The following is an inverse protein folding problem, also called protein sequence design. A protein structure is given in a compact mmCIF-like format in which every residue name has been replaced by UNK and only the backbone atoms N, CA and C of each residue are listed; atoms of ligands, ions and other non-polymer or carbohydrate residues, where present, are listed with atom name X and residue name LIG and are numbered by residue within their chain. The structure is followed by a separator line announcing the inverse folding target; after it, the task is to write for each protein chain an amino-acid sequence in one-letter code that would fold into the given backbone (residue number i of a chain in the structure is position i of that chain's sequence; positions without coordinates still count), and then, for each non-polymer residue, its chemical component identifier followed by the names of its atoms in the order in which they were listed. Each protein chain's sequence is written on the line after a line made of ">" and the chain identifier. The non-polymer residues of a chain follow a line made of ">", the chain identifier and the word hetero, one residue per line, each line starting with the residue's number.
data_IF_831861893034
#
_entry.id   IF_831861893034
#
_cell.length_a   1.000
_cell.length_b   1.000
_cell.length_c   1.000
_cell.angle_alpha   90.00
_cell.angle_beta   90.00
_cell.angle_gamma   90.00
#
_symmetry.space_group_name_H-M   'P 1'
#
loop_
_entity.id
_entity.type
_entity.pdbx_description
1 polymer ?
#
# COMPACT_ATOMS: atom_id res chain seq x y z
N UNK A 1 16.22 22.08 15.03
CA UNK A 1 15.93 20.67 15.37
C UNK A 1 15.37 19.89 14.03
N UNK A 2 16.62 18.58 13.95
CA UNK A 2 15.89 17.93 13.11
C UNK A 2 14.72 16.65 13.86
N UNK A 3 13.36 16.78 13.13
CA UNK A 3 12.72 15.92 13.96
C UNK A 3 13.36 14.33 13.28
N UNK A 4 13.34 13.65 14.56
CA UNK A 4 13.66 12.53 14.42
C UNK A 4 12.54 11.33 14.01
N UNK A 5 12.31 10.37 13.57
CA UNK A 5 11.68 9.52 13.26
C UNK A 5 10.82 8.60 14.90
N UNK A 6 9.77 8.75 14.69
CA UNK A 6 9.30 7.86 16.23
C UNK A 6 9.28 6.45 15.89
N UNK A 7 10.34 5.48 15.73
CA UNK A 7 10.21 4.41 15.18
C UNK A 7 8.72 3.50 16.11
N UNK A 8 8.18 3.64 17.65
CA UNK A 8 7.54 3.10 17.81
C UNK A 8 6.08 3.46 17.53
N UNK A 9 6.12 5.17 17.25
CA UNK A 9 4.70 5.42 16.89
C UNK A 9 4.46 4.73 15.09
N UNK A 10 5.67 4.89 14.54
CA UNK A 10 5.85 4.79 12.85
C UNK A 10 5.51 2.92 13.21
N UNK A 11 5.53 1.83 13.85
CA UNK A 11 5.81 0.82 14.22
C UNK A 11 3.85 0.53 13.74
N UNK A 12 3.62 1.14 15.05
CA UNK A 12 2.02 0.97 15.20
C UNK A 12 1.21 1.37 14.20
N UNK A 13 1.46 2.48 13.15
CA UNK A 13 0.76 2.94 12.61
C UNK A 13 0.80 1.60 11.18
N UNK A 14 1.95 1.63 11.04
CA UNK A 14 2.53 0.44 10.10
C UNK A 14 1.27 -1.02 10.01
N UNK A 15 1.57 -1.37 11.04
CA UNK A 15 0.74 -2.68 11.60
C UNK A 15 -1.30 -2.19 11.67
N UNK A 16 -1.12 -1.22 12.56
CA UNK A 16 -2.91 -0.65 12.04
C UNK A 16 -3.23 -0.55 10.73
N UNK A 17 -2.48 -0.36 9.51
CA UNK A 17 -2.45 0.26 7.68
C UNK A 17 -2.65 -1.26 7.44
N UNK A 18 -1.89 -2.37 8.28
CA UNK A 18 -1.52 -3.57 7.71
C UNK A 18 -2.82 -4.58 7.69
N UNK A 19 -3.43 -4.12 9.28
CA UNK A 19 -4.70 -5.11 9.24
C UNK A 19 -5.69 -4.21 8.39
N UNK A 20 -5.70 -3.24 8.01
CA UNK A 20 -6.77 -2.65 7.46
C UNK A 20 -6.56 -2.81 5.83
N UNK A 21 -5.59 -3.48 5.35
CA UNK A 21 -4.93 -3.99 4.25
C UNK A 21 -5.57 -5.57 3.71
N UNK A 22 -5.15 -6.06 5.51
CA UNK A 22 -5.88 -6.98 5.25
C UNK A 22 -7.04 -7.53 4.76
N UNK A 23 -7.84 -6.86 5.69
CA UNK A 23 -9.17 -6.86 5.87
C UNK A 23 -9.90 -6.32 4.25
N UNK A 24 -9.13 -5.24 3.39
CA UNK A 24 -9.89 -5.23 2.36
C UNK A 24 -9.44 -6.77 1.47
N UNK A 25 -8.09 -7.16 1.64
CA UNK A 25 -8.11 -8.27 0.79
C UNK A 25 -8.81 -9.53 1.26
N UNK A 26 -9.71 -9.61 2.44
CA UNK A 26 -10.31 -11.07 2.78
C UNK A 26 -11.37 -10.67 2.46
N UNK A 27 -12.09 -9.15 2.12
CA UNK A 27 -13.32 -8.86 1.32
C UNK A 27 -13.13 -10.03 -0.24
N UNK A 28 -13.97 -10.75 -0.07
CA UNK A 28 -14.49 -11.30 -1.17
C UNK A 28 -14.37 -10.84 -2.38
N UNK A 29 -14.03 -10.62 -3.42
CA UNK A 29 -14.65 -9.91 -4.51
C UNK A 29 -15.66 -10.67 -4.78
N UNK A 30 -16.51 -9.79 -4.40
CA UNK A 30 -18.09 -11.12 -4.75
C UNK A 30 -17.91 -11.10 -6.16
N UNK A 31 -18.86 -12.50 -6.29
CA UNK A 31 -18.57 -12.61 -7.73
C UNK A 31 -19.83 -12.46 -8.23
N UNK A 32 -19.95 -11.45 -9.86
CA UNK A 32 -20.54 -11.05 -10.19
C UNK A 32 -22.02 -11.76 -9.68
N UNK A 33 -23.15 -11.45 -9.00
CA UNK A 33 -24.61 -12.28 -9.04
C UNK A 33 -24.78 -12.44 -10.04
N UNK A 34 -25.31 -13.71 -10.26
CA UNK A 34 -25.95 -13.87 -11.26
C UNK A 34 -26.53 -13.23 -12.56
N UNK A 35 -26.27 -12.47 -13.86
CA UNK A 35 -25.98 -12.36 -14.46
C UNK A 35 -27.81 -12.73 -15.36
N UNK A 36 -28.38 -11.31 -14.52
CA UNK A 36 -29.55 -11.58 -15.32
C UNK A 36 -29.74 -11.01 -16.46
N UNK A 37 -29.83 -11.96 -17.34
CA UNK A 37 -30.13 -11.97 -19.02
C UNK A 37 -30.91 -10.69 -19.32
N UNK A 38 -30.39 -9.74 -19.06
CA UNK A 38 -30.54 -8.13 -19.64
C UNK A 38 -29.45 -7.75 -20.60
N UNK A 39 -29.63 -6.43 -21.18
CA UNK A 39 -29.32 -5.70 -21.99
C UNK A 39 -27.42 -6.24 -22.56
N UNK A 40 -26.96 -6.00 -23.13
CA UNK A 40 -25.15 -5.90 -23.27
C UNK A 40 -24.87 -4.84 -22.61
N UNK A 41 -25.23 -3.66 -22.53
CA UNK A 41 -25.21 -2.60 -21.98
C UNK A 41 -25.06 -3.11 -19.73
N UNK A 42 -25.46 -4.03 -19.64
CA UNK A 42 -25.49 -4.30 -17.87
C UNK A 42 -24.29 -5.16 -18.21
N UNK A 43 -23.98 -6.42 -18.97
CA UNK A 43 -23.05 -7.01 -19.02
C UNK A 43 -21.67 -5.98 -19.42
N UNK A 44 -21.13 -5.08 -20.22
CA UNK A 44 -20.67 -4.16 -20.15
C UNK A 44 -20.18 -3.32 -18.82
N UNK A 45 -21.32 -2.78 -18.03
CA UNK A 45 -20.88 -2.37 -16.75
C UNK A 45 -20.67 -3.31 -15.96
N UNK A 46 -20.82 -4.89 -15.64
CA UNK A 46 -20.33 -5.97 -15.06
C UNK A 46 -18.30 -6.22 -15.22
N UNK A 47 -18.39 -5.84 -16.12
CA UNK A 47 -16.72 -6.66 -16.49
C UNK A 47 -16.03 -5.07 -16.24
N UNK A 48 -16.62 -3.94 -16.44
CA UNK A 48 -16.20 -2.54 -15.88
C UNK A 48 -15.60 -2.73 -14.55
N UNK A 49 -17.20 -2.96 -13.63
CA UNK A 49 -16.91 -3.49 -12.43
C UNK A 49 -15.89 -4.37 -12.09
N UNK A 50 -15.71 -5.14 -12.59
CA UNK A 50 -14.78 -6.55 -12.42
C UNK A 50 -13.26 -6.22 -12.51
N UNK A 51 -13.25 -5.05 -13.06
CA UNK A 51 -11.99 -5.35 -13.88
C UNK A 51 -11.44 -3.59 -13.01
N UNK A 52 -12.60 -2.58 -12.18
CA UNK A 52 -11.97 -2.19 -11.07
C UNK A 52 -11.63 -2.46 -9.97
N UNK A 53 -12.61 -3.66 -9.42
CA UNK A 53 -12.37 -4.07 -8.45
C UNK A 53 -10.73 -4.62 -8.52
N UNK A 54 -10.65 -5.32 -9.42
CA UNK A 54 -9.01 -6.41 -9.63
C UNK A 54 -8.21 -5.19 -9.55
N UNK A 55 -8.08 -3.83 -10.20
CA UNK A 55 -7.35 -2.80 -9.77
C UNK A 55 -6.79 -2.49 -8.70
N UNK A 56 -8.07 -2.47 -7.96
CA UNK A 56 -8.15 -1.62 -6.36
C UNK A 56 -7.16 -2.89 -5.42
N UNK A 57 -7.50 -4.19 -5.80
CA UNK A 57 -6.87 -5.04 -5.49
C UNK A 57 -5.53 -5.72 -5.19
N UNK A 58 -5.00 -5.07 -6.92
CA UNK A 58 -3.53 -5.61 -7.00
C UNK A 58 -3.02 -3.90 -6.02
N UNK A 59 -3.45 -2.94 -6.38
CA UNK A 59 -3.04 -1.92 -5.36
C UNK A 59 -3.38 -2.49 -3.70
N UNK A 60 -4.35 -2.78 -3.39
CA UNK A 60 -3.95 -3.14 -1.88
C UNK A 60 -2.99 -4.25 -1.49
N UNK A 61 -2.64 -5.27 -2.38
CA UNK A 61 -1.42 -6.07 -2.67
C UNK A 61 0.24 -5.30 -2.84
N UNK A 62 -0.18 -4.85 -3.56
CA UNK A 62 1.15 -4.01 -3.30
C UNK A 62 1.42 -3.26 -2.25
N UNK A 63 0.83 -2.49 -1.45
CA UNK A 63 0.70 -1.84 -0.45
C UNK A 63 0.77 -2.57 0.75
N UNK A 64 0.06 -3.99 0.70
CA UNK A 64 0.43 -4.62 1.68
C UNK A 64 2.19 -5.44 1.97
N UNK A 65 2.49 -5.58 0.65
CA UNK A 65 3.70 -5.71 0.43
C UNK A 65 4.46 -4.69 0.50
N UNK A 66 4.31 -3.71 0.83
CA UNK A 66 5.49 -2.77 1.07
C UNK A 66 5.25 -2.55 2.45
N UNK A 67 4.17 -2.45 3.29
CA UNK A 67 4.10 -2.83 4.64
C UNK A 67 5.24 -3.67 5.43
N UNK A 68 4.77 -4.86 4.73
CA UNK A 68 5.44 -6.10 4.90
C UNK A 68 7.44 -5.70 4.60
N UNK A 69 7.57 -5.23 3.90
CA UNK A 69 8.74 -5.19 4.30
C UNK A 69 9.10 -3.55 4.62
N UNK A 70 8.04 -2.51 5.03
CA UNK A 70 8.75 -1.62 5.63
C UNK A 70 9.03 -2.20 7.58
N UNK A 71 8.15 -2.75 7.69
CA UNK A 71 8.29 -3.73 9.12
C UNK A 71 9.56 -4.03 8.99
N UNK A 72 10.00 -5.09 7.97
CA UNK A 72 11.65 -5.84 8.15
C UNK A 72 12.35 -5.03 7.96
N UNK A 73 11.95 -4.23 7.31
CA UNK A 73 13.62 -3.02 7.52
C UNK A 73 13.58 -2.44 8.71
N UNK A 74 12.17 -2.39 9.50
CA UNK A 74 12.38 -1.81 10.95
C UNK A 74 13.22 -3.04 11.98
N UNK A 75 13.01 -4.16 11.62
CA UNK A 75 13.56 -5.18 12.61
C UNK A 75 15.18 -4.85 12.07
N UNK A 76 15.68 -5.23 10.70
CA UNK A 76 16.73 -5.19 10.52
C UNK A 76 17.68 -3.37 11.33
N UNK A 77 16.81 -2.20 11.22
CA UNK A 77 17.41 -1.33 11.57
C UNK A 77 18.00 -0.01 10.40
N UNK A 78 17.04 -0.64 9.47
CA UNK A 78 17.21 0.12 8.18
C UNK A 78 16.12 1.11 7.55
N UNK A 79 14.98 1.28 8.55
CA UNK A 79 13.46 1.88 8.51
C UNK A 79 14.12 2.84 7.21
N UNK A 80 14.85 3.71 7.71
CA UNK A 80 14.82 5.27 7.98
C UNK A 80 15.87 5.38 6.48
N UNK A 81 16.46 4.55 6.12
CA UNK A 81 17.79 4.43 5.26
C UNK A 81 17.03 3.71 3.48
N UNK A 82 17.26 5.29 2.80
CA UNK A 82 16.54 4.80 1.22
C UNK A 82 17.36 3.80 0.70
N UNK A 83 16.43 3.21 0.25
CA UNK A 83 17.07 1.57 -0.39
C UNK A 83 17.85 1.52 -1.61
N UNK A 84 17.59 3.34 -2.51
CA UNK A 84 18.09 3.53 -3.98
C UNK A 84 19.36 4.33 -3.80
N UNK A 85 19.47 5.29 -2.84
CA UNK A 85 20.50 6.21 -2.40
C UNK A 85 21.51 6.05 -1.41
N UNK A 86 20.86 5.31 -0.41
CA UNK A 86 21.39 5.22 0.89
C UNK A 86 21.42 6.40 1.65
N UNK A 87 20.98 7.43 1.43
CA UNK A 87 20.27 8.21 2.34
C UNK A 87 19.56 8.78 3.14
N UNK A 88 19.03 9.43 4.04
CA UNK A 88 17.98 9.21 5.06
C UNK A 88 16.83 9.37 4.44
N UNK A 89 15.83 8.94 4.73
CA UNK A 89 14.59 9.31 4.52
C UNK A 89 13.96 10.14 5.65
N UNK A 90 13.43 11.17 5.12
CA UNK A 90 13.43 12.39 6.23
C UNK A 90 11.68 11.21 6.64
N UNK A 91 11.32 11.96 8.09
CA UNK A 91 10.32 11.61 9.31
C UNK A 91 9.38 12.56 8.48
N UNK A 92 9.48 14.12 7.65
CA UNK A 92 8.24 13.90 7.05
C UNK A 92 7.30 13.10 5.88
N UNK A 93 8.57 12.45 5.06
CA UNK A 93 8.17 11.33 4.05
C UNK A 93 7.40 10.36 4.43
N UNK A 94 7.84 9.55 5.81
CA UNK A 94 7.73 8.85 6.60
C UNK A 94 6.37 8.82 7.32
N UNK A 95 5.86 9.80 7.68
CA UNK A 95 4.16 10.60 7.88
C UNK A 95 3.44 10.47 7.21
N UNK A 96 3.71 10.86 5.35
CA UNK A 96 3.32 10.73 4.86
C UNK A 96 2.53 9.18 4.09
N UNK A 97 3.83 8.50 4.16
CA UNK A 97 3.79 7.13 3.35
C UNK A 97 4.72 6.13 4.69
N UNK A 98 4.07 5.73 5.60
CA UNK A 98 5.47 4.87 6.36
C UNK A 98 5.65 4.10 6.25
N UNK A 99 4.89 3.36 4.72
CA UNK A 99 6.01 2.17 3.96
C UNK A 99 6.88 2.66 3.10
N UNK A 100 7.24 4.45 2.93
CA UNK A 100 8.30 4.04 1.53
C UNK A 100 9.50 3.75 2.08
N UNK A 101 10.05 3.21 1.40
CA UNK A 101 11.87 2.82 1.47
C UNK A 101 12.39 3.33 0.53
N UNK A 102 11.63 4.68 -0.23
CA UNK A 102 12.75 5.46 -0.36
C UNK A 102 12.46 6.99 -0.31
N UNK A 103 13.46 7.75 -0.54
CA UNK A 103 13.60 9.03 -0.37
C UNK A 103 12.31 10.07 -1.18
N UNK A 104 12.38 11.43 -0.56
CA UNK A 104 11.82 11.96 -1.84
C UNK A 104 11.49 12.08 -3.07
N UNK A 105 12.87 12.68 -3.15
CA UNK A 105 13.69 12.67 -5.04
C UNK A 105 14.23 10.92 -5.40
N UNK A 106 14.24 9.63 -4.48
CA UNK A 106 14.58 9.06 -4.99
C UNK A 106 12.90 8.33 -5.44
N UNK A 107 11.94 8.27 -4.50
CA UNK A 107 10.60 8.23 -5.31
C UNK A 107 9.88 8.63 -6.12
N UNK A 108 10.28 9.97 -6.71
CA UNK A 108 10.17 10.59 -7.82
C UNK A 108 10.73 9.88 -9.12
N UNK A 109 12.27 9.46 -9.09
CA UNK A 109 12.53 9.24 -10.04
C UNK A 109 12.61 7.80 -10.23
N UNK A 110 12.00 7.12 -9.89
CA UNK A 110 12.08 5.49 -9.85
C UNK A 110 10.41 4.94 -9.38
N UNK A 111 9.32 5.53 -10.23
CA UNK A 111 8.11 4.99 -10.34
C UNK A 111 8.19 3.38 -11.35
#
# INVERSE_FOLDING_TARGET
>A
METVTDLAAARERLVEERARVRAELGEEIEAPGQMTYGSQAAAAAQVFAQQRDLAFREQAERRFKAIEHALARMDAGTYTVCEVCGGPISAERHEVVPWSATCVECGRTHR
#
